data_IF_927627935870
#
_entry.id   IF_927627935870
#
_cell.length_a   1.000
_cell.length_b   1.000
_cell.length_c   1.000
_cell.angle_alpha   90.00
_cell.angle_beta   90.00
_cell.angle_gamma   90.00
#
_symmetry.space_group_name_H-M   'P 1'
#
loop_
_entity.id
_entity.type
_entity.pdbx_description
1 polymer ?
#
# COMPACT_ATOMS: atom_id res chain seq x y z
N UNK A 1 -8.38 -15.52 -7.33
CA UNK A 1 -8.08 -14.12 -7.54
C UNK A 1 -6.17 -13.87 -7.12
N UNK A 2 -5.50 -13.30 -8.08
CA UNK A 2 -4.23 -12.96 -7.39
C UNK A 2 -4.14 -11.90 -6.66
N UNK A 3 -4.09 -11.67 -5.40
CA UNK A 3 -3.86 -10.35 -4.45
C UNK A 3 -2.19 -10.67 -4.32
N UNK A 4 -2.06 -9.24 -3.99
CA UNK A 4 -0.64 -9.00 -3.76
C UNK A 4 -1.07 -7.85 -2.58
N UNK A 5 -0.04 -8.26 -1.48
CA UNK A 5 -0.63 -7.44 -0.18
C UNK A 5 0.35 -6.82 0.06
N UNK A 6 0.96 -5.23 -0.01
CA UNK A 6 2.41 -4.63 0.28
C UNK A 6 1.95 -4.39 1.94
N UNK A 7 3.69 -4.95 2.30
CA UNK A 7 3.46 -4.65 4.12
C UNK A 7 2.95 -5.78 4.64
N UNK A 8 3.38 -6.97 3.53
CA UNK A 8 2.51 -8.31 3.99
C UNK A 8 3.20 -8.89 4.68
N UNK A 9 4.08 -8.68 5.52
CA UNK A 9 5.13 -9.34 6.76
C UNK A 9 4.45 -8.73 8.14
N UNK A 10 4.23 -7.45 7.81
CA UNK A 10 3.82 -6.90 8.76
C UNK A 10 2.94 -6.93 9.61
N UNK A 11 2.24 -6.33 10.70
CA UNK A 11 1.35 -6.76 12.05
C UNK A 11 0.03 -7.27 11.22
N UNK A 12 -0.23 -5.81 10.61
CA UNK A 12 -1.46 -5.95 10.36
C UNK A 12 -1.24 -6.89 9.15
N UNK A 13 -0.35 -6.52 7.68
CA UNK A 13 -0.57 -7.11 6.71
C UNK A 13 -0.34 -8.90 6.94
N UNK A 14 0.22 -9.38 7.88
CA UNK A 14 -0.14 -10.98 8.02
C UNK A 14 -0.77 -11.55 8.28
N UNK A 15 -1.70 -11.18 8.91
CA UNK A 15 -2.98 -10.66 9.05
C UNK A 15 -3.90 -11.11 8.05
N UNK A 16 -4.24 -9.94 7.70
CA UNK A 16 -4.24 -9.82 5.98
C UNK A 16 -4.77 -11.12 4.67
N UNK A 17 -2.78 -10.81 4.73
CA UNK A 17 -2.42 -12.44 3.88
C UNK A 17 -3.48 -13.29 4.63
N UNK A 18 -3.11 -14.08 6.25
CA UNK A 18 -3.66 -14.92 6.70
C UNK A 18 -4.94 -15.04 6.23
N UNK A 19 -6.15 -14.28 6.02
CA UNK A 19 -7.36 -13.96 6.15
C UNK A 19 -7.94 -14.25 4.62
N UNK A 20 -7.09 -13.74 3.90
CA UNK A 20 -7.30 -14.00 2.17
C UNK A 20 -6.88 -15.27 1.84
N UNK A 21 -6.00 -16.23 2.34
CA UNK A 21 -5.15 -17.06 1.90
C UNK A 21 -6.17 -18.20 2.25
N UNK A 22 -7.35 -17.59 3.50
CA UNK A 22 -8.08 -18.65 4.40
C UNK A 22 -9.36 -18.95 3.45
N UNK A 23 -9.97 -17.49 2.58
CA UNK A 23 -10.81 -17.58 1.17
C UNK A 23 -10.94 -17.54 0.39
N UNK A 24 -9.57 -18.55 0.37
CA UNK A 24 -9.22 -19.39 -0.75
C UNK A 24 -8.60 -18.59 -2.10
N UNK A 25 -8.01 -17.72 -2.03
CA UNK A 25 -7.12 -16.50 -3.31
C UNK A 25 -5.97 -16.87 -2.86
N UNK A 26 -5.29 -16.44 -4.01
CA UNK A 26 -3.63 -16.51 -4.10
C UNK A 26 -3.24 -15.21 -3.77
N UNK A 27 -2.43 -15.32 -2.68
CA UNK A 27 -2.05 -14.02 -1.79
C UNK A 27 -0.10 -14.34 -1.83
N UNK A 28 0.26 -12.83 -2.10
CA UNK A 28 1.56 -12.92 -2.18
C UNK A 28 1.99 -11.84 -0.96
N UNK A 29 2.77 -11.98 -0.32
CA UNK A 29 2.90 -10.69 1.15
C UNK A 29 4.26 -10.35 0.27
N UNK A 30 4.19 -9.15 -0.28
CA UNK A 30 5.52 -8.66 -0.45
C UNK A 30 5.99 -7.40 0.40
N UNK A 31 7.15 -7.18 0.73
CA UNK A 31 7.66 -6.38 2.03
C UNK A 31 9.53 -6.79 1.04
N UNK A 32 10.30 -5.77 1.83
CA UNK A 32 11.85 -5.80 1.25
C UNK A 32 12.59 -6.93 1.97
N UNK A 33 11.90 -7.62 2.89
CA UNK A 33 12.35 -9.00 3.11
C UNK A 33 12.11 -10.03 2.09
N UNK A 34 10.46 -10.19 1.45
CA UNK A 34 10.69 -10.85 0.44
C UNK A 34 11.08 -10.77 -0.56
N UNK A 35 11.88 -9.37 -0.59
CA UNK A 35 12.60 -9.41 -2.28
C UNK A 35 11.72 -7.67 -2.98
N UNK A 36 10.84 -7.22 -2.30
CA UNK A 36 9.81 -6.48 -3.02
C UNK A 36 9.93 -5.00 -1.76
N UNK A 37 10.66 -3.95 -2.99
CA UNK A 37 10.68 -2.62 -2.32
C UNK A 37 10.26 -1.73 -2.70
N UNK A 38 9.67 -1.09 -2.07
CA UNK A 38 8.81 -0.03 -2.85
C UNK A 38 9.23 1.50 -3.39
N UNK A 39 10.52 1.65 -2.40
CA UNK A 39 10.85 2.93 -2.49
C UNK A 39 12.23 2.76 -3.46
N UNK A 40 12.05 1.85 -4.11
CA UNK A 40 13.40 1.38 -5.27
C UNK A 40 12.76 0.48 -6.17
N UNK A 41 11.53 0.07 -6.17
CA UNK A 41 11.08 -0.11 -7.06
C UNK A 41 11.59 -1.72 -7.85
N UNK A 42 12.18 -2.33 -6.63
CA UNK A 42 12.74 -3.51 -6.64
C UNK A 42 11.94 -4.64 -6.87
N UNK A 43 11.84 -5.72 -7.47
CA UNK A 43 10.87 -6.62 -7.16
C UNK A 43 9.15 -5.94 -7.71
N UNK A 44 8.96 -5.37 -7.89
CA UNK A 44 7.74 -4.88 -8.25
C UNK A 44 7.09 -5.50 -9.45
N UNK A 45 7.54 -5.18 -10.65
CA UNK A 45 7.30 -5.55 -11.92
C UNK A 45 6.79 -7.42 -11.56
N UNK A 46 8.03 -7.95 -11.10
CA UNK A 46 7.72 -9.55 -10.71
C UNK A 46 6.24 -10.16 -9.95
N UNK A 47 6.32 -9.21 -9.06
CA UNK A 47 5.34 -9.37 -7.78
C UNK A 47 3.72 -9.26 -8.13
N UNK A 48 3.70 -7.99 -9.45
CA UNK A 48 2.66 -7.55 -9.53
C UNK A 48 2.06 -8.34 -11.20
N UNK A 49 3.02 -9.36 -11.73
CA UNK A 49 2.72 -9.73 -12.52
C UNK A 49 1.53 -11.15 -12.52
N UNK A 50 0.49 -10.50 -13.12
CA UNK A 50 -0.80 -11.19 -13.10
C UNK A 50 -1.84 -10.99 -11.82
N UNK A 51 -1.54 -9.83 -11.42
CA UNK A 51 -1.97 -9.41 -10.00
C UNK A 51 -3.85 -8.85 -10.32
N UNK A 52 -4.44 -9.43 -9.54
CA UNK A 52 -6.20 -8.59 -9.68
C UNK A 52 -6.20 -7.22 -8.89
N UNK A 53 -5.54 -7.64 -7.86
CA UNK A 53 -6.17 -6.64 -6.59
C UNK A 53 -4.37 -6.81 -5.79
N UNK A 54 -4.12 -5.04 -5.19
CA UNK A 54 -3.22 -4.79 -4.49
C UNK A 54 -3.78 -4.04 -3.40
N UNK A 55 -3.31 -4.49 -2.16
CA UNK A 55 -3.91 -4.28 -0.58
C UNK A 55 -2.71 -3.52 -0.05
N UNK A 56 -2.45 -2.33 0.14
CA UNK A 56 -1.56 -1.81 0.52
C UNK A 56 -1.52 -1.31 1.81
N UNK A 57 -1.01 -2.07 2.46
CA UNK A 57 -0.60 -1.63 4.35
C UNK A 57 0.45 -1.88 4.78
N UNK A 58 1.37 -0.99 3.62
CA UNK A 58 2.26 -0.80 3.94
C UNK A 58 2.39 0.55 4.91
N UNK A 59 3.68 0.57 6.17
CA UNK A 59 4.15 2.01 7.23
C UNK A 59 5.37 2.10 7.12
N UNK A 60 5.22 3.57 7.28
CA UNK A 60 6.72 4.04 7.27
C UNK A 60 7.51 3.67 8.56
N UNK A 61 8.96 3.16 8.43
CA UNK A 61 9.86 2.93 9.60
C UNK A 61 9.86 4.08 10.90
N UNK A 62 9.34 5.59 9.96
CA UNK A 62 10.05 6.60 10.68
C UNK A 62 8.61 7.02 11.00
N UNK A 63 8.45 8.13 11.41
CA UNK A 63 7.13 8.84 11.75
C UNK A 63 7.75 10.47 12.01
N UNK A 64 8.69 10.61 11.65
CA UNK A 64 9.11 12.18 11.55
C UNK A 64 8.64 12.54 10.04
N UNK A 65 8.39 14.19 9.86
CA UNK A 65 7.98 14.41 8.67
C UNK A 65 8.41 14.73 7.78
N UNK A 66 9.94 14.52 7.31
CA UNK A 66 10.62 14.20 6.12
C UNK A 66 10.60 12.67 5.47
N UNK A 67 10.93 11.95 6.79
CA UNK A 67 10.95 10.50 6.07
C UNK A 67 9.93 9.62 5.82
N UNK A 68 8.66 10.36 7.00
CA UNK A 68 7.48 9.59 6.61
C UNK A 68 6.54 10.11 4.85
N UNK A 69 6.89 11.14 4.49
CA UNK A 69 6.45 11.83 3.50
C UNK A 69 6.98 11.11 2.08
N UNK A 70 8.12 11.04 2.57
CA UNK A 70 8.90 10.08 1.15
C UNK A 70 8.66 8.83 1.38
N UNK A 71 8.83 8.45 2.13
CA UNK A 71 7.88 7.00 2.48
C UNK A 71 6.75 6.89 1.53
N UNK A 72 5.62 7.46 1.75
CA UNK A 72 4.32 7.21 0.92
C UNK A 72 4.43 8.08 -0.41
N UNK A 73 4.79 8.97 -0.51
CA UNK A 73 5.25 9.60 -1.81
C UNK A 73 5.98 9.13 -2.69
N UNK A 74 7.20 8.27 -2.43
CA UNK A 74 7.93 7.60 -2.92
C UNK A 74 7.24 6.34 -3.78
N UNK A 75 7.05 5.66 -2.16
CA UNK A 75 6.27 4.18 -2.63
C UNK A 75 5.32 4.24 -3.64
N UNK A 76 4.62 4.94 -3.45
CA UNK A 76 3.02 5.37 -4.29
C UNK A 76 3.63 5.61 -5.76
N UNK A 77 4.89 6.71 -5.96
CA UNK A 77 5.29 7.04 -7.01
C UNK A 77 5.83 5.56 -8.07
N UNK A 78 6.64 4.39 -7.15
CA UNK A 78 6.93 3.67 -8.13
C UNK A 78 5.77 1.93 -7.63
N UNK A 79 4.82 2.05 -7.40
CA UNK A 79 4.07 1.07 -7.06
C UNK A 79 2.80 1.44 -7.79
N UNK A 80 2.02 2.64 -7.74
CA UNK A 80 0.89 2.75 -8.77
C UNK A 80 1.13 2.91 -9.89
N UNK A 81 2.42 3.42 -10.81
CA UNK A 81 2.55 3.17 -12.39
C UNK A 81 2.78 1.81 -12.63
N UNK A 82 3.56 0.81 -11.49
CA UNK A 82 3.61 -0.80 -11.98
C UNK A 82 2.32 -1.53 -12.02
N UNK A 83 1.64 -1.15 -11.22
CA UNK A 83 0.32 -1.52 -10.84
C UNK A 83 -0.73 -1.41 -12.48
N UNK A 84 -0.70 -0.12 -12.75
CA UNK A 84 -1.76 0.23 -14.10
C UNK A 84 -0.77 -0.51 -14.95
N UNK A 85 0.78 -0.80 -15.14
CA UNK A 85 1.41 -1.75 -15.99
C UNK A 85 0.67 -3.05 -16.13
N UNK A 86 1.01 -3.21 -14.72
CA UNK A 86 0.60 -4.78 -14.70
C UNK A 86 -1.07 -4.95 -14.95
N UNK A 87 -1.92 -4.11 -15.12
CA UNK A 87 -3.10 -4.29 -15.31
C UNK A 87 -3.91 -4.52 -14.16
N UNK A 88 -3.58 -4.16 -13.02
CA UNK A 88 -4.64 -4.30 -11.66
C UNK A 88 -5.45 -3.79 -11.81
N UNK A 89 -6.77 -4.42 -11.33
CA UNK A 89 -7.98 -4.23 -11.76
C UNK A 89 -8.60 -3.56 -10.15
N UNK A 90 -7.68 -3.43 -9.19
CA UNK A 90 -8.32 -2.82 -7.95
C UNK A 90 -7.26 -2.51 -7.21
N UNK A 91 -7.25 -1.34 -6.50
CA UNK A 91 -6.19 -0.66 -5.21
C UNK A 91 -7.24 -0.92 -4.01
N UNK A 92 -6.54 -1.60 -2.76
CA UNK A 92 -7.29 -1.36 -1.44
C UNK A 92 -5.83 -0.39 -1.01
N UNK A 93 -6.31 0.84 -0.21
CA UNK A 93 -5.21 1.37 0.86
C UNK A 93 -5.84 1.30 2.54
N UNK A 94 -4.72 1.27 3.10
CA UNK A 94 -5.69 1.18 4.54
C UNK A 94 -5.01 3.10 5.02
N UNK A 95 -6.10 3.43 5.08
CA UNK A 95 -5.77 4.94 5.59
C UNK A 95 -6.56 4.98 7.30
N UNK A 96 -6.50 6.23 7.74
CA UNK A 96 -6.72 6.18 9.19
C UNK A 96 -8.05 7.47 9.41
N UNK A 97 -8.17 7.23 10.65
CA UNK A 97 -9.82 8.27 10.85
C UNK A 97 -9.15 9.49 11.10
N UNK A 98 -10.03 10.46 11.04
CA UNK A 98 -9.16 12.08 11.30
C UNK A 98 -7.83 12.33 10.47
N UNK A 99 -8.03 11.84 9.64
CA UNK A 99 -6.77 12.09 8.68
C UNK A 99 -6.78 13.96 7.92
N UNK A 100 -8.06 14.46 8.09
CA UNK A 100 -7.77 15.64 7.53
C UNK A 100 -7.77 16.51 9.29
N UNK A 101 -8.26 15.91 10.23
CA UNK A 101 -8.08 17.01 10.89
C UNK A 101 -7.02 16.86 11.61
N UNK A 102 -6.22 15.27 11.47
CA UNK A 102 -4.45 15.71 12.12
C UNK A 102 -3.88 15.90 11.26
N UNK A 103 -3.84 16.62 9.93
CA UNK A 103 -3.02 17.27 9.16
C UNK A 103 -1.68 18.16 9.51
N UNK A 104 -1.86 18.47 11.20
CA UNK A 104 -0.86 18.91 11.49
C UNK A 104 0.39 17.96 11.37
N UNK A 105 0.04 16.96 11.45
CA UNK A 105 0.84 15.60 11.67
C UNK A 105 1.69 15.55 10.40
N UNK A 106 3.17 15.22 10.49
CA UNK A 106 3.37 14.99 9.44
C UNK A 106 3.28 13.42 8.78
N UNK A 107 2.90 12.26 9.42
CA UNK A 107 2.11 11.14 9.18
C UNK A 107 0.79 11.48 8.46
N UNK A 108 -0.34 12.15 8.87
CA UNK A 108 -1.30 12.15 8.51
C UNK A 108 -1.47 12.94 7.17
N UNK A 109 -0.33 14.07 6.62
CA UNK A 109 -0.27 14.76 5.84
C UNK A 109 0.46 13.96 4.90
N UNK A 110 1.41 13.04 5.14
CA UNK A 110 1.77 11.73 3.96
C UNK A 110 0.85 10.74 3.67
N UNK A 111 0.07 10.75 4.78
CA UNK A 111 -1.91 9.60 4.20
C UNK A 111 -2.39 10.29 2.98
N UNK A 112 -2.69 11.48 3.37
CA UNK A 112 -3.45 12.79 2.49
C UNK A 112 -2.63 12.21 0.95
N UNK A 113 -1.20 12.42 0.95
CA UNK A 113 -1.03 12.72 -0.70
C UNK A 113 -1.09 11.24 -0.75
N UNK A 114 -0.67 10.52 0.23
CA UNK A 114 -1.28 8.88 -0.88
C UNK A 114 -2.68 8.50 -1.63
N UNK A 115 -3.40 9.33 -1.02
CA UNK A 115 -4.57 9.01 -0.88
C UNK A 115 -4.89 9.72 -2.22
N UNK A 116 -3.96 11.29 -2.49
CA UNK A 116 -4.47 12.11 -3.52
C UNK A 116 -4.11 11.32 -4.68
N UNK A 117 -2.52 10.88 -4.91
CA UNK A 117 -1.93 9.87 -5.71
C UNK A 117 -2.69 8.79 -6.38
N UNK A 118 -3.10 8.18 -5.20
CA UNK A 118 -3.97 6.75 -5.35
C UNK A 118 -5.26 7.32 -6.46
N UNK A 119 -6.01 8.21 -5.51
CA UNK A 119 -6.90 8.98 -6.53
C UNK A 119 -6.79 9.44 -8.25
N UNK A 120 -5.80 9.97 -8.03
CA UNK A 120 -5.00 10.61 -9.43
C UNK A 120 -4.67 9.78 -10.46
N UNK A 121 -4.52 8.24 -10.12
CA UNK A 121 -3.54 6.99 -10.90
C UNK A 121 -4.82 6.47 -11.66
N UNK A 122 -5.92 7.02 -11.87
CA UNK A 122 -7.07 5.84 -12.45
C UNK A 122 -7.22 5.08 -12.24
N UNK A 123 -6.58 4.04 -11.50
CA UNK A 123 -6.98 2.81 -11.00
C UNK A 123 -8.17 2.45 -9.83
N UNK A 124 -8.75 1.64 -10.11
CA UNK A 124 -10.33 1.72 -8.86
C UNK A 124 -9.59 1.26 -7.92
N UNK A 125 -10.46 2.09 -6.59
CA UNK A 125 -9.50 1.87 -5.51
C UNK A 125 -10.81 2.29 -4.12
N UNK A 126 -10.14 1.72 -2.97
CA UNK A 126 -10.90 1.63 -1.80
C UNK A 126 -10.07 1.99 -0.81
N UNK A 127 -10.57 3.14 -0.30
CA UNK A 127 -9.40 3.66 0.95
C UNK A 127 -10.33 2.83 1.92
N UNK A 128 -9.75 2.37 2.96
CA UNK A 128 -10.32 1.71 3.99
C UNK A 128 -9.87 2.80 5.38
N UNK A 129 -10.70 3.41 5.53
CA UNK A 129 -10.59 3.89 7.41
C UNK A 129 -10.55 3.05 8.31
N UNK A 130 -9.52 3.40 9.69
CA UNK A 130 -9.80 2.93 10.72
C UNK A 130 -8.91 3.69 11.70
N UNK A 131 -9.35 3.80 13.45
CA UNK A 131 -8.99 4.45 14.38
C UNK A 131 -7.45 4.72 14.32
N UNK A 132 -6.45 5.11 14.54
CA UNK A 132 -5.70 5.14 15.11
C UNK A 132 -5.61 5.63 16.65
N UNK A 133 -4.93 4.75 17.61
CA UNK A 133 -4.69 4.84 19.29
C UNK A 133 -3.37 4.96 19.59
#
# INVERSE_FOLDING_TARGET
>A
MKIVVIGGTGLIGSQVVKQLQNSGHEVLAASPNSGVNTLTGEGLNEALQGANVVVDVSNSPSFDDEPVMHFFKTSNENLLPAEKKAGVQHHIALSVVGTQKLQASGYFRAKQVQEDMIKASGIPYHCSCYAVF
#
